data_IF_551947199581
#
_entry.id   IF_551947199581
#
_cell.length_a   1.000
_cell.length_b   1.000
_cell.length_c   1.000
_cell.angle_alpha   90.00
_cell.angle_beta   90.00
_cell.angle_gamma   90.00
#
_symmetry.space_group_name_H-M   'P 1'
#
loop_
_entity.id
_entity.type
_entity.pdbx_description
1 polymer ?
#
# COMPACT_ATOMS: atom_id res chain seq x y z
N UNK A 1 -2.54 2.45 -17.41
CA UNK A 1 -2.58 0.99 -17.81
C UNK A 1 -2.91 0.10 -16.67
N UNK A 2 -4.33 -0.13 -16.88
CA UNK A 2 -5.09 -1.23 -16.28
C UNK A 2 -4.63 -1.95 -14.66
N UNK A 3 -5.45 -1.54 -13.86
CA UNK A 3 -5.67 -2.68 -12.68
C UNK A 3 -5.98 -4.32 -12.82
N UNK A 4 -6.10 -5.10 -12.41
CA UNK A 4 -5.98 -6.28 -12.10
C UNK A 4 -7.80 -6.65 -12.23
N UNK A 5 -8.26 -7.43 -13.60
CA UNK A 5 -9.13 -8.06 -13.64
C UNK A 5 -9.15 -9.28 -12.85
N UNK A 6 -10.69 -10.08 -11.95
CA UNK A 6 -10.74 -11.43 -11.74
C UNK A 6 -9.97 -12.52 -12.74
N UNK A 7 -9.99 -13.69 -12.21
CA UNK A 7 -9.30 -14.75 -12.91
C UNK A 7 -10.51 -15.68 -13.92
N UNK A 8 -10.91 -15.03 -14.38
CA UNK A 8 -11.37 -16.09 -15.52
C UNK A 8 -11.84 -15.71 -17.16
N UNK A 9 -10.75 -16.25 -18.57
CA UNK A 9 -11.31 -16.89 -19.51
C UNK A 9 -10.21 -15.59 -20.22
N UNK A 10 -9.18 -16.51 -20.88
CA UNK A 10 -7.77 -15.45 -21.55
C UNK A 10 -8.07 -15.04 -23.19
N UNK A 11 -8.60 -14.19 -23.25
CA UNK A 11 -8.35 -13.37 -24.30
C UNK A 11 -7.57 -12.16 -24.45
N UNK A 12 -7.20 -12.02 -23.03
CA UNK A 12 -5.51 -11.14 -22.96
C UNK A 12 -4.10 -11.99 -23.09
N UNK A 13 -3.45 -12.81 -23.49
CA UNK A 13 -2.54 -13.36 -24.08
C UNK A 13 -2.12 -13.84 -24.75
N UNK A 14 -0.83 -13.64 -25.11
CA UNK A 14 -0.18 -13.97 -26.56
C UNK A 14 0.72 -15.02 -26.97
N UNK A 15 0.95 -15.45 -27.44
CA UNK A 15 2.01 -16.77 -27.97
C UNK A 15 3.46 -16.02 -28.41
N UNK A 16 4.35 -16.28 -27.49
CA UNK A 16 5.85 -15.60 -27.54
C UNK A 16 6.35 -16.53 -28.25
N UNK A 17 7.49 -15.74 -29.43
CA UNK A 17 8.27 -16.94 -29.70
C UNK A 17 10.02 -16.99 -29.09
N UNK A 18 10.67 -17.49 -29.99
CA UNK A 18 12.32 -17.64 -28.84
C UNK A 18 12.63 -16.20 -28.98
N UNK A 19 12.64 -15.44 -29.89
CA UNK A 19 13.25 -14.39 -30.00
C UNK A 19 12.52 -13.22 -29.19
N UNK A 20 11.53 -13.33 -29.01
CA UNK A 20 10.43 -12.45 -27.84
C UNK A 20 11.33 -12.92 -26.64
N UNK A 21 11.71 -14.06 -26.29
CA UNK A 21 11.86 -14.34 -24.97
C UNK A 21 13.11 -14.09 -24.64
N UNK A 22 14.07 -14.08 -25.96
CA UNK A 22 15.61 -14.06 -25.80
C UNK A 22 15.34 -12.51 -25.61
N UNK A 23 14.52 -11.19 -26.70
CA UNK A 23 15.23 -9.76 -25.95
C UNK A 23 14.22 -9.54 -24.94
N UNK A 24 13.81 -10.22 -24.73
CA UNK A 24 12.90 -9.77 -22.98
C UNK A 24 13.76 -9.76 -22.01
N UNK A 25 14.30 -11.13 -21.83
CA UNK A 25 15.48 -11.47 -20.83
C UNK A 25 16.99 -10.37 -21.15
N UNK A 26 17.24 -10.05 -22.24
CA UNK A 26 18.08 -9.38 -22.44
C UNK A 26 17.81 -7.79 -22.11
N UNK A 27 17.10 -7.30 -22.25
CA UNK A 27 16.79 -6.22 -22.05
C UNK A 27 16.32 -5.95 -20.31
N UNK A 28 15.53 -7.39 -19.46
CA UNK A 28 15.85 -7.05 -18.40
C UNK A 28 17.24 -7.03 -17.62
N UNK A 29 18.04 -7.66 -18.53
CA UNK A 29 19.86 -7.91 -17.70
C UNK A 29 20.15 -6.31 -17.94
N UNK A 30 20.10 -5.68 -18.98
CA UNK A 30 20.42 -4.42 -18.97
C UNK A 30 19.63 -3.79 -18.55
N UNK A 31 18.56 -3.49 -18.12
CA UNK A 31 17.61 -2.76 -17.37
C UNK A 31 17.97 -2.47 -15.88
N UNK A 32 18.81 -3.94 -15.49
CA UNK A 32 18.93 -4.12 -13.82
C UNK A 32 20.13 -3.03 -13.34
N UNK A 33 20.41 -2.42 -14.68
CA UNK A 33 21.02 -1.54 -14.17
C UNK A 33 20.99 0.01 -13.37
N UNK A 34 19.76 0.02 -13.67
CA UNK A 34 18.68 1.12 -12.72
C UNK A 34 18.71 0.76 -11.34
N UNK A 35 18.54 -1.05 -11.34
CA UNK A 35 18.07 -0.75 -9.79
C UNK A 35 19.08 -0.44 -8.83
N UNK A 36 18.51 -0.21 -7.74
CA UNK A 36 18.91 1.06 -6.41
C UNK A 36 19.97 0.08 -5.68
N UNK A 37 20.12 -1.23 -6.12
CA UNK A 37 21.22 -2.19 -4.83
C UNK A 37 21.87 -2.72 -6.52
N UNK A 38 23.24 -2.22 -6.60
CA UNK A 38 23.96 -3.07 -7.99
C UNK A 38 24.51 -4.43 -7.56
N UNK A 39 25.06 -4.60 -6.35
CA UNK A 39 25.60 -6.06 -5.92
C UNK A 39 24.39 -7.36 -6.43
N UNK A 40 23.05 -6.89 -5.68
CA UNK A 40 22.03 -7.33 -6.37
C UNK A 40 21.96 -7.52 -7.50
N UNK A 41 21.35 -6.49 -8.12
CA UNK A 41 21.77 -6.41 -9.77
C UNK A 41 22.60 -6.82 -10.79
N UNK A 42 23.96 -7.62 -10.26
CA UNK A 42 25.14 -7.81 -10.65
C UNK A 42 24.64 -9.52 -10.81
N UNK A 43 24.15 -10.39 -9.52
CA UNK A 43 23.87 -11.35 -9.49
C UNK A 43 22.56 -11.20 -10.51
N UNK A 44 21.44 -10.84 -10.06
CA UNK A 44 20.23 -11.22 -11.09
C UNK A 44 20.91 -11.23 -13.34
N UNK A 45 21.68 -10.49 -13.21
CA UNK A 45 22.47 -10.13 -14.13
C UNK A 45 23.25 -11.22 -15.14
N UNK A 46 23.91 -12.08 -13.90
CA UNK A 46 24.60 -13.03 -13.90
C UNK A 46 23.75 -14.80 -14.08
N UNK A 47 22.75 -14.51 -13.44
CA UNK A 47 21.70 -15.56 -13.74
C UNK A 47 20.97 -15.44 -14.83
N UNK A 48 20.38 -14.38 -15.33
CA UNK A 48 19.60 -14.00 -16.53
C UNK A 48 20.38 -14.41 -17.78
N UNK A 49 21.97 -14.14 -17.75
CA UNK A 49 23.12 -14.12 -18.92
C UNK A 49 22.95 -16.03 -19.04
N UNK A 50 23.25 -16.32 -17.91
CA UNK A 50 23.35 -18.26 -17.87
C UNK A 50 21.94 -18.98 -18.72
N UNK A 51 20.88 -17.99 -18.46
CA UNK A 51 19.49 -18.72 -18.70
C UNK A 51 19.27 -18.43 -20.34
N UNK A 52 20.02 -17.38 -20.24
CA UNK A 52 19.87 -16.61 -22.22
C UNK A 52 21.07 -17.42 -23.09
N UNK A 53 22.49 -18.17 -22.43
CA UNK A 53 23.25 -19.29 -22.94
C UNK A 53 22.92 -20.20 -23.19
N UNK A 54 21.75 -20.72 -21.83
CA UNK A 54 21.13 -22.36 -22.23
C UNK A 54 19.99 -22.18 -22.94
N UNK A 55 19.62 -21.10 -23.52
CA UNK A 55 18.34 -20.85 -23.81
C UNK A 55 17.02 -21.35 -22.97
N UNK A 56 17.22 -20.92 -21.60
CA UNK A 56 16.10 -20.93 -21.12
C UNK A 56 14.90 -20.77 -20.98
N UNK A 57 13.77 -21.17 -20.86
CA UNK A 57 12.14 -20.85 -20.83
C UNK A 57 11.48 -21.54 -21.91
N UNK A 58 12.30 -22.26 -22.91
CA UNK A 58 11.86 -22.52 -24.01
C UNK A 58 10.52 -23.05 -24.35
N UNK A 59 9.89 -23.83 -22.90
CA UNK A 59 8.58 -24.38 -22.72
C UNK A 59 7.56 -23.20 -22.12
N UNK A 60 7.91 -21.94 -22.59
CA UNK A 60 6.84 -21.07 -22.14
C UNK A 60 6.58 -20.33 -23.31
N UNK A 61 5.33 -20.62 -23.59
CA UNK A 61 4.61 -20.12 -24.73
C UNK A 61 4.03 -19.05 -24.48
N UNK A 62 3.67 -18.86 -23.41
CA UNK A 62 2.51 -17.24 -23.28
C UNK A 62 3.37 -16.46 -22.60
N UNK A 63 2.82 -15.13 -22.69
CA UNK A 63 3.12 -13.88 -22.50
C UNK A 63 2.82 -13.72 -21.01
N UNK A 64 1.64 -13.54 -20.41
CA UNK A 64 1.58 -13.93 -18.99
C UNK A 64 1.88 -14.81 -18.09
N UNK A 65 2.42 -16.06 -18.69
CA UNK A 65 2.82 -16.99 -18.02
C UNK A 65 4.73 -16.55 -17.86
N UNK A 66 5.48 -15.61 -19.00
CA UNK A 66 6.88 -15.78 -18.91
C UNK A 66 7.05 -14.30 -17.91
N UNK A 67 6.22 -13.22 -17.83
CA UNK A 67 6.13 -11.81 -17.05
C UNK A 67 6.07 -12.43 -15.55
N UNK A 68 5.33 -13.38 -15.24
CA UNK A 68 5.12 -14.05 -13.97
C UNK A 68 6.31 -14.62 -13.18
N UNK A 69 6.60 -15.67 -14.44
CA UNK A 69 8.07 -16.74 -14.00
C UNK A 69 9.16 -16.17 -13.84
N UNK A 70 9.41 -14.85 -15.10
CA UNK A 70 10.68 -14.15 -14.78
C UNK A 70 10.25 -13.39 -13.10
N UNK A 71 8.87 -12.67 -13.04
CA UNK A 71 8.90 -12.00 -11.92
C UNK A 71 9.09 -13.03 -10.29
N UNK A 72 8.54 -13.88 -10.16
CA UNK A 72 8.63 -14.80 -9.14
C UNK A 72 10.50 -15.53 -9.20
N UNK A 73 11.33 -15.49 -10.38
CA UNK A 73 12.68 -15.82 -10.12
C UNK A 73 13.76 -14.47 -9.34
N UNK A 74 13.08 -13.11 -10.23
CA UNK A 74 13.88 -12.09 -9.35
C UNK A 74 13.48 -11.86 -8.10
N UNK A 75 12.28 -11.68 -7.80
CA UNK A 75 12.07 -11.81 -6.32
C UNK A 75 12.49 -13.04 -5.69
N UNK A 76 13.08 -14.05 -5.88
CA UNK A 76 13.49 -15.32 -5.77
C UNK A 76 14.81 -14.90 -4.92
N UNK A 77 15.57 -14.43 -5.94
CA UNK A 77 16.87 -13.74 -5.86
C UNK A 77 17.25 -12.63 -5.23
N UNK A 78 16.24 -11.43 -5.39
CA UNK A 78 16.84 -10.28 -4.65
C UNK A 78 16.04 -10.26 -3.39
N UNK A 79 15.19 -10.60 -2.81
CA UNK A 79 13.78 -10.66 -1.91
C UNK A 79 13.54 -9.35 -1.88
N UNK A 80 13.14 -8.50 -2.98
CA UNK A 80 12.49 -7.38 -3.37
C UNK A 80 11.46 -7.84 -4.40
N UNK A 81 10.25 -7.18 -3.01
CA UNK A 81 9.03 -7.65 -3.87
C UNK A 81 8.31 -6.94 -4.84
N UNK A 82 8.95 -5.42 -5.07
CA UNK A 82 8.68 -4.16 -6.19
C UNK A 82 9.15 -4.88 -7.73
N UNK A 83 10.34 -5.44 -7.49
CA UNK A 83 10.85 -6.12 -8.83
C UNK A 83 10.02 -7.41 -9.56
N UNK A 84 9.22 -6.66 -10.50
CA UNK A 84 7.86 -6.97 -11.26
C UNK A 84 7.84 -6.71 -12.81
N UNK A 85 7.83 -8.13 -13.51
CA UNK A 85 7.74 -7.88 -15.03
C UNK A 85 6.07 -8.15 -15.15
N UNK A 86 5.74 -7.26 -16.08
CA UNK A 86 4.53 -7.39 -16.49
C UNK A 86 4.36 -7.59 -18.25
N UNK A 87 3.35 -8.15 -18.47
CA UNK A 87 2.57 -8.28 -19.75
C UNK A 87 1.66 -7.63 -20.19
N UNK A 88 1.92 -6.98 -21.51
CA UNK A 88 0.64 -6.01 -21.86
C UNK A 88 0.19 -7.02 -23.07
N UNK A 89 -0.95 -7.32 -23.03
CA UNK A 89 -1.69 -7.64 -24.99
C UNK A 89 -1.51 -6.20 -26.20
N UNK A 90 -1.83 -5.11 -25.64
CA UNK A 90 -1.23 -4.17 -25.86
C UNK A 90 0.01 -3.74 -26.77
N UNK A 91 0.80 -2.97 -27.41
CA UNK A 91 1.95 -2.90 -27.37
C UNK A 91 1.99 -0.95 -26.72
N UNK A 92 2.98 -1.75 -25.76
CA UNK A 92 3.36 -0.41 -25.24
C UNK A 92 3.72 0.75 -25.76
N UNK A 93 3.59 1.83 -25.45
CA UNK A 93 4.36 3.20 -26.05
C UNK A 93 5.81 3.38 -25.92
N UNK A 94 6.99 3.92 -26.42
CA UNK A 94 8.41 4.61 -26.09
C UNK A 94 8.23 5.35 -25.79
N UNK A 95 7.97 5.45 -23.87
CA UNK A 95 8.28 5.95 -23.13
C UNK A 95 9.42 6.48 -22.03
N UNK A 96 9.72 7.26 -22.75
CA UNK A 96 10.87 7.51 -21.25
C UNK A 96 10.90 8.17 -20.27
N UNK A 97 11.56 7.74 -19.10
CA UNK A 97 10.86 8.67 -17.67
C UNK A 97 10.72 10.31 -17.85
N UNK A 98 11.14 11.00 -18.76
CA UNK A 98 11.22 12.19 -19.04
C UNK A 98 10.26 12.49 -19.88
N UNK A 99 9.31 11.52 -20.44
CA UNK A 99 8.31 11.76 -21.59
C UNK A 99 7.08 12.44 -20.92
N UNK A 100 6.49 13.71 -20.80
CA UNK A 100 5.53 14.51 -20.34
C UNK A 100 4.18 13.48 -20.90
N UNK A 101 3.40 13.16 -19.88
CA UNK A 101 2.23 12.61 -20.68
C UNK A 101 1.06 13.40 -20.88
N UNK A 102 0.82 12.69 -21.79
CA UNK A 102 -0.29 13.72 -22.46
C UNK A 102 -0.91 14.02 -21.82
N UNK A 103 -1.99 15.41 -22.13
CA UNK A 103 -3.18 15.72 -21.41
C UNK A 103 -4.50 14.79 -21.18
N UNK A 104 -4.48 14.12 -22.57
CA UNK A 104 -5.42 13.56 -22.69
C UNK A 104 -5.34 11.93 -21.93
N UNK A 105 -4.08 11.40 -21.82
CA UNK A 105 -4.06 10.36 -20.79
C UNK A 105 -4.35 10.81 -19.45
N UNK A 106 -3.51 11.69 -19.35
CA UNK A 106 -3.83 12.15 -17.83
C UNK A 106 -5.18 12.47 -17.68
N UNK A 107 -6.09 12.95 -18.32
CA UNK A 107 -7.30 12.88 -18.43
C UNK A 107 -8.10 11.47 -18.19
N UNK A 108 -7.66 10.73 -19.10
CA UNK A 108 -8.01 8.89 -19.12
C UNK A 108 -8.03 8.66 -18.17
N UNK A 109 -6.71 8.98 -17.09
CA UNK A 109 -6.45 8.17 -16.34
C UNK A 109 -7.08 8.52 -14.76
N UNK A 110 -7.20 10.45 -14.74
CA UNK A 110 -8.14 10.65 -13.79
C UNK A 110 -9.63 9.88 -13.74
N UNK A 111 -10.30 9.86 -14.75
CA UNK A 111 -11.67 9.24 -14.96
C UNK A 111 -11.47 7.85 -14.50
N UNK A 112 -10.35 7.37 -15.20
CA UNK A 112 -10.01 5.87 -14.26
C UNK A 112 -10.29 5.76 -12.55
N UNK A 113 -9.86 6.51 -11.95
CA UNK A 113 -9.66 7.23 -10.73
C UNK A 113 -11.03 7.80 -10.22
N UNK A 114 -11.82 8.40 -11.17
CA UNK A 114 -13.10 8.73 -10.52
C UNK A 114 -13.74 7.80 -10.72
N UNK A 115 -13.89 7.06 -11.42
CA UNK A 115 -14.75 5.35 -11.79
C UNK A 115 -14.50 4.79 -10.45
N UNK A 116 -13.18 4.71 -9.97
CA UNK A 116 -13.45 3.73 -8.30
C UNK A 116 -13.05 4.91 -7.42
N UNK A 117 -13.80 5.80 -7.06
CA UNK A 117 -13.82 6.87 -6.46
C UNK A 117 -12.82 7.00 -5.66
N UNK A 118 -11.44 7.32 -6.62
CA UNK A 118 -10.61 7.65 -6.32
C UNK A 118 -9.79 6.54 -5.45
N UNK A 119 -10.33 4.84 -5.08
CA UNK A 119 -10.04 3.91 -4.20
C UNK A 119 -10.14 4.48 -2.23
N UNK A 120 -10.88 5.51 -2.42
CA UNK A 120 -11.75 5.48 -0.96
C UNK A 120 -13.24 5.28 -1.62
N UNK A 121 -12.77 3.80 -1.14
CA UNK A 121 -14.08 2.88 -1.01
C UNK A 121 -15.20 2.86 0.33
N UNK A 122 -14.82 3.12 1.19
CA UNK A 122 -16.26 3.69 2.51
C UNK A 122 -15.38 4.52 3.42
N UNK A 123 -16.74 5.30 3.66
CA UNK A 123 -16.46 6.14 4.75
C UNK A 123 -17.62 5.83 5.26
N UNK A 124 -17.62 5.87 6.95
CA UNK A 124 -19.09 5.11 7.59
C UNK A 124 -18.25 5.56 9.06
N UNK A 125 -19.72 6.08 9.72
CA UNK A 125 -19.50 6.08 11.41
C UNK A 125 -20.05 4.64 11.65
N UNK A 126 -19.40 4.24 12.11
CA UNK A 126 -19.78 2.79 12.85
C UNK A 126 -20.15 2.73 14.16
N UNK A 127 -20.85 2.30 14.78
CA UNK A 127 -21.19 1.97 16.63
C UNK A 127 -20.48 2.52 17.38
N UNK A 128 -20.44 3.00 18.54
CA UNK A 128 -19.95 3.62 19.10
C UNK A 128 -19.55 5.08 18.67
N UNK A 129 -19.79 5.41 17.68
CA UNK A 129 -18.92 6.72 17.13
C UNK A 129 -17.78 6.71 16.79
N UNK A 130 -17.16 5.48 16.49
CA UNK A 130 -16.18 5.47 15.48
C UNK A 130 -16.08 5.21 13.65
N UNK A 131 -15.34 6.30 13.54
CA UNK A 131 -15.01 6.76 12.18
C UNK A 131 -14.21 5.24 11.42
N UNK A 132 -14.58 5.32 10.13
CA UNK A 132 -13.97 4.19 9.65
C UNK A 132 -13.60 4.83 8.20
N UNK A 133 -12.68 4.16 7.56
CA UNK A 133 -12.44 5.30 6.19
C UNK A 133 -11.17 4.09 5.32
N UNK A 134 -11.63 3.54 4.53
CA UNK A 134 -11.06 2.11 3.56
C UNK A 134 -10.46 2.83 2.22
N UNK A 135 -9.39 2.57 2.04
CA UNK A 135 -8.85 3.23 1.21
C UNK A 135 -7.84 1.63 0.29
N UNK A 136 -7.98 1.30 -1.07
CA UNK A 136 -7.25 0.89 -1.69
C UNK A 136 -6.23 1.39 -2.70
N UNK A 137 -6.25 2.26 -2.64
CA UNK A 137 -4.42 3.12 -3.15
C UNK A 137 -4.69 4.07 -2.18
N UNK A 138 -3.34 4.98 -2.28
CA UNK A 138 -3.60 6.14 -2.33
C UNK A 138 -2.69 6.76 -3.58
N UNK A 139 -4.64 7.43 -3.87
CA UNK A 139 -4.33 8.24 -5.28
C UNK A 139 -3.79 9.63 -4.79
N UNK A 140 -3.27 10.25 -6.38
CA UNK A 140 -2.66 11.25 -6.13
C UNK A 140 -3.41 12.75 -5.64
N UNK A 141 -2.88 13.44 -4.95
CA UNK A 141 -3.56 14.58 -4.31
C UNK A 141 -4.63 15.37 -5.52
N UNK A 142 -3.98 15.64 -6.65
CA UNK A 142 -4.31 16.72 -7.62
C UNK A 142 -5.14 15.88 -8.48
N UNK A 143 -6.02 14.60 -7.70
CA UNK A 143 -7.45 13.85 -8.31
C UNK A 143 -7.71 13.59 -7.70
N UNK A 144 -7.71 13.23 -6.27
CA UNK A 144 -7.89 13.10 -5.03
C UNK A 144 -8.03 13.56 -3.79
N UNK A 145 -7.81 14.61 -3.74
CA UNK A 145 -7.49 15.72 -2.74
C UNK A 145 -8.87 15.90 -2.05
N UNK A 146 -9.85 16.58 -2.97
CA UNK A 146 -10.95 16.98 -2.43
C UNK A 146 -11.92 15.69 -1.50
N UNK A 147 -11.80 15.09 -2.60
CA UNK A 147 -13.32 13.59 -1.87
C UNK A 147 -12.26 12.85 -0.65
N UNK A 148 -10.77 13.14 -0.55
CA UNK A 148 -9.98 13.03 0.86
C UNK A 148 -10.52 13.67 1.64
N UNK A 149 -10.40 14.95 1.47
CA UNK A 149 -11.38 15.83 2.20
C UNK A 149 -12.52 16.14 2.75
N UNK A 150 -13.44 15.33 1.88
CA UNK A 150 -14.83 15.04 1.90
C UNK A 150 -14.79 14.22 3.08
N UNK A 151 -14.07 12.78 3.09
CA UNK A 151 -14.16 11.80 3.88
C UNK A 151 -13.70 12.61 5.20
N UNK A 152 -12.65 13.16 5.58
CA UNK A 152 -12.04 13.33 6.47
C UNK A 152 -13.30 14.74 6.76
N UNK A 153 -13.62 15.13 6.64
CA UNK A 153 -14.73 16.04 6.94
C UNK A 153 -15.83 15.53 7.53
N UNK A 154 -16.59 14.14 6.86
CA UNK A 154 -17.54 13.40 7.28
C UNK A 154 -17.52 12.76 8.49
N UNK A 155 -15.89 12.40 8.64
CA UNK A 155 -15.11 11.83 10.04
C UNK A 155 -15.00 12.68 11.19
N UNK A 156 -14.70 14.19 10.92
CA UNK A 156 -14.64 14.97 11.83
C UNK A 156 -15.16 15.23 12.96
N UNK A 157 -16.00 14.12 13.03
CA UNK A 157 -16.80 14.26 14.51
C UNK A 157 -16.80 12.90 15.02
N UNK A 158 -16.22 11.90 14.71
CA UNK A 158 -16.03 10.51 15.44
C UNK A 158 -15.33 10.61 16.63
N UNK A 159 -15.59 9.74 17.26
CA UNK A 159 -14.96 9.69 18.92
C UNK A 159 -13.57 9.06 18.65
N UNK A 160 -13.23 8.07 17.85
CA UNK A 160 -12.38 7.08 17.28
C UNK A 160 -12.35 6.97 15.78
N UNK A 161 -10.80 6.70 15.29
CA UNK A 161 -10.82 6.71 13.92
C UNK A 161 -10.36 5.25 13.54
N UNK A 162 -10.60 4.52 12.57
CA UNK A 162 -9.95 3.67 11.89
C UNK A 162 -9.65 3.47 10.72
N UNK A 163 -8.82 3.05 9.87
CA UNK A 163 -7.91 3.41 8.75
C UNK A 163 -7.57 1.78 8.02
N UNK A 164 -8.46 1.62 6.97
CA UNK A 164 -8.46 0.52 6.62
C UNK A 164 -7.44 0.35 5.76
N UNK A 165 -6.55 -0.20 5.52
CA UNK A 165 -5.40 -0.44 4.47
C UNK A 165 -5.29 -1.98 4.02
N UNK A 166 -5.79 -2.87 4.42
CA UNK A 166 -5.96 -4.37 4.36
C UNK A 166 -6.00 -5.41 2.88
N UNK A 167 -5.80 -4.04 1.66
CA UNK A 167 -6.53 -4.19 0.33
C UNK A 167 -5.87 -3.18 -0.42
N UNK A 168 -4.48 -1.99 0.29
CA UNK A 168 -4.27 -0.81 0.31
C UNK A 168 -2.71 -1.48 -0.51
N UNK A 169 -2.52 -1.44 -1.91
CA UNK A 169 -1.22 -1.49 -2.47
C UNK A 169 -0.28 -0.43 -2.53
N UNK A 170 -0.53 -0.01 -2.04
CA UNK A 170 0.27 1.97 -1.75
C UNK A 170 -0.19 2.77 -3.03
N UNK A 171 0.57 3.61 -3.58
CA UNK A 171 0.47 4.66 -4.49
C UNK A 171 1.19 5.28 -4.41
N UNK A 172 0.98 6.90 -4.06
CA UNK A 172 1.45 8.35 -4.00
C UNK A 172 1.87 8.75 -2.82
N UNK A 173 3.16 8.84 -2.49
CA UNK A 173 3.92 9.50 -1.26
C UNK A 173 3.17 10.49 -0.93
N UNK A 174 2.63 11.36 -2.21
CA UNK A 174 2.50 13.06 -1.63
C UNK A 174 0.77 12.63 -0.69
N UNK A 175 0.18 12.00 -1.42
CA UNK A 175 -1.35 11.68 -0.28
C UNK A 175 -1.12 11.15 0.61
N UNK A 176 -0.06 10.24 1.28
CA UNK A 176 0.31 9.46 2.61
C UNK A 176 0.73 10.90 3.11
N UNK A 177 1.77 11.72 2.86
CA UNK A 177 1.75 13.03 3.41
C UNK A 177 0.66 13.95 3.65
N UNK A 178 -0.66 14.01 2.82
CA UNK A 178 -1.66 14.94 2.69
C UNK A 178 -2.61 14.25 4.20
N UNK A 179 -3.17 12.70 3.88
CA UNK A 179 -3.38 12.75 4.74
C UNK A 179 -2.72 12.19 6.43
N UNK A 180 -1.47 12.20 6.40
CA UNK A 180 -1.07 12.12 7.83
C UNK A 180 -0.97 13.16 8.01
N UNK A 181 -1.15 14.45 7.56
CA UNK A 181 -1.36 16.17 8.08
C UNK A 181 -2.75 16.14 8.67
N UNK A 182 -3.64 15.10 8.08
CA UNK A 182 -4.91 15.27 9.08
C UNK A 182 -4.72 15.27 10.20
N UNK A 183 -3.73 13.73 10.58
CA UNK A 183 -3.59 13.05 11.94
C UNK A 183 -3.16 14.14 12.69
N UNK A 184 -2.08 15.29 12.40
CA UNK A 184 -0.95 15.67 13.10
C UNK A 184 -0.86 17.73 12.99
N UNK A 185 -0.81 17.80 14.06
CA UNK A 185 -0.83 19.32 14.14
C UNK A 185 0.01 20.20 12.90
N UNK A 186 -0.63 21.52 12.46
CA UNK A 186 0.03 22.04 11.38
C UNK A 186 1.53 22.76 11.81
N UNK A 187 1.78 22.54 13.11
CA UNK A 187 3.04 23.07 13.25
C UNK A 187 3.56 22.20 14.49
N UNK A 188 5.31 22.06 14.59
CA UNK A 188 6.02 22.22 13.42
C UNK A 188 5.79 21.12 12.37
N UNK A 189 6.03 21.14 10.96
CA UNK A 189 5.72 20.60 9.75
C UNK A 189 6.57 19.41 10.38
N UNK A 190 5.90 18.04 10.30
CA UNK A 190 7.11 16.79 10.58
C UNK A 190 7.49 16.16 9.25
N UNK A 191 8.96 16.22 9.39
CA UNK A 191 9.81 15.51 8.42
C UNK A 191 9.21 13.86 8.29
N UNK A 192 8.60 13.11 7.42
CA UNK A 192 8.14 12.14 7.27
C UNK A 192 9.32 10.99 6.73
N UNK A 193 9.80 10.97 5.56
CA UNK A 193 10.51 10.13 4.88
C UNK A 193 10.85 10.98 3.61
N UNK A 194 12.19 10.21 3.60
CA UNK A 194 13.35 10.92 2.54
C UNK A 194 13.73 10.00 1.88
N UNK A 195 13.55 10.01 0.27
CA UNK A 195 13.32 9.32 -0.79
C UNK A 195 14.83 9.19 -1.37
N UNK A 196 15.94 8.51 -1.66
CA UNK A 196 17.32 8.55 -1.74
C UNK A 196 17.51 8.19 -3.10
N UNK A 197 17.58 8.76 -4.53
CA UNK A 197 18.31 8.47 -5.67
C UNK A 197 19.54 8.08 -5.72
N UNK A 198 20.37 7.34 -5.85
CA UNK A 198 21.61 7.45 -5.45
C UNK A 198 22.54 8.01 -7.05
N UNK A 199 22.14 6.98 -7.83
CA UNK A 199 22.71 7.33 -9.49
C UNK A 199 22.38 9.16 -9.89
N UNK A 200 21.38 9.43 -9.45
CA UNK A 200 21.46 10.93 -9.32
C UNK A 200 21.81 12.71 -8.49
N UNK A 201 22.21 11.48 -7.36
CA UNK A 201 22.11 12.30 -5.71
C UNK A 201 21.28 12.86 -5.74
N UNK A 202 20.14 12.23 -6.06
CA UNK A 202 18.81 13.42 -5.78
C UNK A 202 18.11 12.84 -4.44
N UNK A 203 17.75 13.82 -3.37
CA UNK A 203 16.96 13.45 -2.53
C UNK A 203 15.93 13.85 -2.82
N UNK A 204 14.39 13.48 -2.25
CA UNK A 204 13.16 13.86 -2.10
C UNK A 204 12.65 14.13 -0.83
N UNK A 205 12.02 14.98 -0.27
CA UNK A 205 11.06 15.04 0.99
C UNK A 205 9.76 14.98 1.07
N UNK A 206 9.56 13.97 1.94
CA UNK A 206 7.91 14.28 2.07
C UNK A 206 7.84 14.91 3.28
N UNK A 207 6.96 15.89 3.43
CA UNK A 207 6.53 16.49 4.44
C UNK A 207 5.22 17.12 5.23
N UNK A 208 4.56 16.59 6.51
CA UNK A 208 3.45 17.67 6.68
C UNK A 208 2.93 18.80 5.66
N UNK A 209 1.79 18.82 5.78
CA UNK A 209 1.21 20.51 5.10
C UNK A 209 0.84 21.05 6.40
N UNK A 210 1.00 22.52 6.10
CA UNK A 210 0.06 23.56 7.77
C UNK A 210 -1.38 23.91 7.09
N UNK A 211 -1.80 23.77 5.35
CA UNK A 211 -3.34 23.86 5.04
C UNK A 211 -3.87 22.58 4.61
N UNK A 212 -5.23 22.83 5.37
CA UNK A 212 -5.93 21.41 4.77
C UNK A 212 -7.63 21.86 4.11
N UNK A 213 -8.01 21.08 3.24
CA UNK A 213 -9.35 21.08 2.51
C UNK A 213 -10.64 21.25 4.32
N UNK A 214 -10.38 20.48 4.49
CA UNK A 214 -10.90 20.27 6.38
C UNK A 214 -10.13 19.75 7.63
N UNK A 215 -11.25 20.14 8.53
CA UNK A 215 -10.35 20.06 10.15
C UNK A 215 -9.89 18.86 10.10
N UNK A 216 -8.48 19.01 10.61
CA UNK A 216 -7.60 17.63 11.63
C UNK A 216 -8.18 17.27 12.54
N UNK A 217 -8.11 15.55 12.59
CA UNK A 217 -8.38 14.84 13.76
C UNK A 217 -7.06 14.87 14.70
N UNK A 218 -6.97 15.28 15.24
CA UNK A 218 -6.10 15.87 16.44
C UNK A 218 -6.49 14.96 17.49
N UNK A 219 -6.94 14.88 18.50
CA UNK A 219 -7.36 14.49 20.13
C UNK A 219 -7.53 13.37 20.10
N UNK A 220 -7.62 12.47 19.34
CA UNK A 220 -8.64 10.62 19.32
C UNK A 220 -7.66 9.83 18.61
N UNK A 221 -8.09 8.99 19.24
CA UNK A 221 -7.28 7.37 19.19
C UNK A 221 -7.02 7.62 17.36
N UNK A 222 -6.05 7.05 16.64
CA UNK A 222 -6.41 6.18 15.66
C UNK A 222 -5.96 5.17 15.27
N UNK A 223 -6.31 3.69 15.07
CA UNK A 223 -5.46 2.49 14.60
C UNK A 223 -5.73 2.49 13.03
N UNK A 224 -4.93 1.81 12.28
CA UNK A 224 -4.70 1.44 11.44
C UNK A 224 -4.78 -0.36 11.06
N UNK A 225 -5.38 -0.82 10.16
CA UNK A 225 -5.76 -2.14 10.21
C UNK A 225 -4.83 -2.25 8.88
N UNK A 226 -4.22 -3.99 8.93
CA UNK A 226 -3.03 -3.97 8.44
C UNK A 226 -3.40 -5.62 7.82
N UNK A 227 -2.82 -5.79 6.64
CA UNK A 227 -2.86 -7.41 6.27
C UNK A 227 -1.48 -7.77 5.60
N UNK A 228 -1.24 -8.82 4.76
CA UNK A 228 0.19 -9.05 3.86
C UNK A 228 -0.07 -8.92 2.74
N UNK A 229 -1.32 -8.03 2.31
CA UNK A 229 -1.55 -7.44 0.99
C UNK A 229 -1.38 -5.78 1.45
N UNK A 230 -0.98 -5.58 2.38
CA UNK A 230 -0.70 -3.92 2.38
C UNK A 230 0.65 -3.69 2.00
N UNK A 231 0.85 -2.80 1.27
CA UNK A 231 2.32 -2.55 -0.10
C UNK A 231 2.56 -0.82 -0.18
N UNK A 232 4.46 -0.52 0.11
CA UNK A 232 4.62 0.34 -0.91
C UNK A 232 3.74 1.50 0.02
N UNK A 233 3.68 2.82 -0.69
CA UNK A 233 3.02 4.08 0.27
C UNK A 233 1.83 3.79 1.42
N UNK A 234 1.19 2.55 1.33
CA UNK A 234 0.34 1.89 2.87
C UNK A 234 1.12 1.61 3.53
N UNK A 235 2.13 1.09 3.48
CA UNK A 235 3.43 1.14 4.33
C UNK A 235 3.87 1.74 5.01
N UNK A 236 4.62 2.80 4.25
CA UNK A 236 5.01 3.99 4.37
C UNK A 236 3.92 4.56 5.42
N UNK A 237 2.44 4.70 5.24
CA UNK A 237 1.30 5.59 5.94
C UNK A 237 1.81 4.90 7.34
N UNK A 238 1.40 3.66 7.45
CA UNK A 238 1.32 2.94 8.55
C UNK A 238 2.50 3.28 9.30
N UNK A 239 3.86 3.07 8.86
CA UNK A 239 5.37 3.18 9.71
C UNK A 239 4.95 4.48 10.14
N UNK A 240 4.94 5.50 9.77
CA UNK A 240 5.47 6.88 9.88
C UNK A 240 4.26 7.27 11.02
N UNK A 241 2.98 6.70 10.98
CA UNK A 241 2.00 6.98 12.23
C UNK A 241 2.46 6.29 13.65
N UNK A 242 2.92 4.54 13.49
CA UNK A 242 3.31 3.81 13.97
C UNK A 242 4.78 4.07 14.79
N UNK A 243 5.54 5.36 14.22
CA UNK A 243 6.83 5.47 14.48
C UNK A 243 6.83 7.13 15.66
N UNK A 244 5.58 7.55 14.97
CA UNK A 244 5.26 9.19 15.51
C UNK A 244 4.51 8.65 16.82
N UNK A 245 4.08 7.50 16.74
CA UNK A 245 2.97 7.21 18.29
C UNK A 245 1.59 7.67 17.81
N UNK A 246 1.34 8.00 16.77
CA UNK A 246 0.24 8.75 16.78
C UNK A 246 -1.27 7.60 16.44
N UNK A 247 -0.57 6.07 15.49
CA UNK A 247 -1.89 5.27 15.40
C UNK A 247 -1.29 4.20 16.13
N UNK A 248 -1.97 3.09 16.32
CA UNK A 248 -1.64 1.93 16.57
C UNK A 248 -2.44 0.78 15.70
N UNK A 249 -1.20 -0.16 15.13
CA UNK A 249 -1.13 -0.69 14.01
C UNK A 249 -1.82 -2.23 14.20
N UNK A 250 -2.70 -2.64 13.45
CA UNK A 250 -3.86 -3.79 14.01
C UNK A 250 -3.84 -5.12 13.18
N UNK A 251 -3.54 -6.23 13.00
CA UNK A 251 -3.76 -6.82 12.28
C UNK A 251 -2.13 -7.60 11.47
N UNK A 252 -2.00 -8.46 10.23
CA UNK A 252 -1.00 -8.85 9.91
C UNK A 252 0.64 -8.20 9.78
N UNK A 253 1.66 -8.65 9.55
CA UNK A 253 3.01 -8.05 9.10
C UNK A 253 2.44 -8.14 7.38
N UNK A 254 3.07 -6.21 6.90
CA UNK A 254 2.62 -6.06 6.09
C UNK A 254 3.81 -6.60 5.11
N UNK A 255 3.48 -6.53 3.36
CA UNK A 255 4.28 -7.25 2.80
C UNK A 255 5.74 -7.22 2.51
N UNK A 256 5.97 -5.41 2.36
CA UNK A 256 8.00 -5.05 3.44
C UNK A 256 8.32 -4.70 1.60
N UNK A 257 7.39 -3.60 0.98
CA UNK A 257 8.02 -2.99 -0.30
C UNK A 257 8.00 -1.83 0.64
N UNK A 258 9.59 -0.84 0.34
CA UNK A 258 9.48 0.26 1.03
C UNK A 258 10.08 1.12 -0.30
N UNK A 259 10.96 0.52 -1.25
CA UNK A 259 11.86 1.65 -2.05
C UNK A 259 11.20 1.76 -3.29
N UNK A 260 10.74 3.42 -3.26
CA UNK A 260 10.61 4.26 -4.94
C UNK A 260 11.32 3.67 -6.31
N UNK A 261 10.72 3.40 -7.03
CA UNK A 261 10.97 2.58 -8.56
C UNK A 261 10.31 3.42 -9.81
N UNK A 262 10.46 3.12 -10.98
CA UNK A 262 10.37 3.23 -12.15
C UNK A 262 9.62 2.56 -13.23
N UNK A 263 9.18 2.56 -13.59
CA UNK A 263 8.47 1.29 -15.64
C UNK A 263 9.98 1.20 -16.17
N UNK A 264 10.04 0.40 -16.52
CA UNK A 264 11.06 0.37 -17.83
C UNK A 264 10.30 -0.33 -18.74
N UNK A 265 10.23 -0.05 -20.04
CA UNK A 265 9.61 -0.92 -21.20
C UNK A 265 10.78 -2.23 -21.39
N UNK A 266 10.63 -3.28 -21.64
CA UNK A 266 11.40 -4.41 -22.05
C UNK A 266 11.61 -4.52 -23.61
N UNK A 267 10.58 -4.21 -24.14
CA UNK A 267 9.92 -5.63 -25.05
C UNK A 267 8.40 -4.16 -25.72
N UNK A 268 7.95 -4.64 -26.84
CA UNK A 268 6.51 -4.18 -27.42
C UNK A 268 5.09 -4.52 -26.02
N UNK A 269 5.43 -5.79 -25.48
CA UNK A 269 4.29 -6.25 -24.91
C UNK A 269 4.84 -6.41 -23.09
N UNK A 270 6.28 -6.52 -22.96
CA UNK A 270 6.91 -6.54 -21.59
C UNK A 270 7.39 -4.93 -21.49
N UNK A 271 7.28 -4.59 -20.15
CA UNK A 271 7.48 -3.97 -19.02
C UNK A 271 7.91 -4.23 -17.63
N UNK A 272 9.15 -3.90 -17.07
CA UNK A 272 8.99 -3.85 -15.58
C UNK A 272 9.10 -2.71 -14.47
N UNK A 273 9.10 -2.85 -13.43
CA UNK A 273 8.87 -2.15 -12.10
C UNK A 273 10.48 -2.27 -11.61
N UNK A 274 11.38 -1.17 -11.55
CA UNK A 274 12.75 -1.00 -11.10
C UNK A 274 12.90 -0.26 -9.87
N UNK A 275 13.35 -0.72 -8.44
CA UNK A 275 13.06 0.15 -7.32
C UNK A 275 14.43 0.43 -7.77
N UNK A 276 14.33 2.32 -8.04
CA UNK A 276 15.88 3.22 -8.60
C UNK A 276 15.90 4.13 -7.11
N UNK A 277 15.78 4.07 -6.15
CA UNK A 277 15.78 4.79 -5.06
C UNK A 277 15.39 4.19 -3.63
N UNK A 278 15.94 4.25 -2.54
CA UNK A 278 15.45 4.34 -1.35
C UNK A 278 15.09 4.77 -0.54
N UNK A 279 13.64 4.43 0.17
CA UNK A 279 13.13 5.14 1.21
C UNK A 279 13.64 5.27 2.55
N UNK A 280 14.06 6.63 3.12
CA UNK A 280 14.98 6.31 4.37
C UNK A 280 13.72 6.89 5.10
N UNK A 281 13.45 6.42 6.50
CA UNK A 281 12.79 6.78 7.41
C UNK A 281 13.14 7.64 8.40
N UNK A 282 13.10 8.90 8.74
CA UNK A 282 13.67 9.81 9.99
C UNK A 282 13.15 9.61 10.99
N UNK A 283 12.74 8.76 11.93
CA UNK A 283 12.36 8.31 12.74
C UNK A 283 13.17 7.11 13.20
N UNK A 284 13.68 6.25 12.23
CA UNK A 284 14.72 5.10 12.45
C UNK A 284 16.07 5.57 11.81
N UNK A 285 15.95 5.91 10.97
CA UNK A 285 17.16 5.74 10.37
C UNK A 285 17.31 4.60 9.28
N UNK A 286 16.12 3.69 9.40
CA UNK A 286 16.31 2.50 8.51
C UNK A 286 14.98 2.22 7.71
N UNK A 287 14.89 0.87 7.29
CA UNK A 287 13.60 0.63 6.57
C UNK A 287 12.95 -0.11 6.40
N UNK A 288 11.75 -0.52 6.03
CA UNK A 288 10.71 -1.61 6.13
C UNK A 288 10.90 -2.57 5.15
N UNK A 289 12.08 -2.45 3.89
CA UNK A 289 11.79 -3.21 2.68
C UNK A 289 12.64 -4.69 3.22
N UNK A 290 11.25 -6.20 2.85
CA UNK A 290 12.14 -7.56 3.18
C UNK A 290 10.89 -7.66 4.44
N UNK A 291 11.30 -6.63 5.63
CA UNK A 291 10.21 -7.40 6.90
C UNK A 291 9.02 -7.12 6.89
N UNK A 292 8.65 -5.64 6.34
CA UNK A 292 7.44 -4.70 6.54
C UNK A 292 7.08 -4.63 7.69
N UNK A 293 6.16 -3.79 8.02
CA UNK A 293 5.62 -3.39 9.08
C UNK A 293 4.72 -3.96 10.05
N UNK A 294 5.30 -3.81 11.30
CA UNK A 294 5.06 -5.26 12.52
C UNK A 294 4.09 -4.87 13.27
N UNK A 295 2.97 -5.41 12.99
CA UNK A 295 1.94 -4.45 13.78
C UNK A 295 1.97 -4.76 15.35
N UNK A 296 1.64 -3.37 16.22
CA UNK A 296 1.47 -3.16 17.38
C UNK A 296 0.46 -4.37 18.11
N UNK A 297 -0.41 -5.03 17.83
CA UNK A 297 -1.51 -5.58 17.93
C UNK A 297 -1.41 -6.78 16.51
N UNK A 298 -0.90 -8.14 16.94
CA UNK A 298 -0.82 -8.79 15.61
C UNK A 298 -2.22 -9.84 15.87
N UNK A 299 -2.63 -9.95 14.83
CA UNK A 299 -3.80 -10.69 14.70
C UNK A 299 -4.27 -10.82 13.29
N UNK A 300 -5.00 -12.72 13.02
CA UNK A 300 -4.98 -12.09 11.43
C UNK A 300 -5.99 -11.13 10.56
N UNK A 301 -5.71 -10.76 9.82
CA UNK A 301 -6.63 -9.98 8.79
C UNK A 301 -7.80 -9.54 8.72
N UNK A 302 -8.52 -11.05 9.04
CA UNK A 302 -9.93 -11.27 9.07
C UNK A 302 -10.63 -11.16 10.55
N UNK A 303 -9.68 -10.60 11.70
CA UNK A 303 -10.01 -10.03 12.72
C UNK A 303 -9.75 -8.70 12.98
N UNK A 304 -8.56 -8.24 12.42
CA UNK A 304 -8.07 -6.87 12.45
C UNK A 304 -9.04 -5.72 12.82
N UNK A 305 -9.91 -5.74 12.29
CA UNK A 305 -11.28 -4.08 12.14
C UNK A 305 -11.84 -4.68 13.36
N UNK A 306 -12.23 -5.64 13.91
CA UNK A 306 -13.43 -6.00 14.57
C UNK A 306 -12.14 -6.32 16.57
N UNK A 307 -10.99 -6.25 16.12
CA UNK A 307 -9.91 -5.98 17.38
C UNK A 307 -9.21 -4.68 17.28
N UNK A 308 -9.50 -3.58 16.28
CA UNK A 308 -8.98 -2.01 16.25
C UNK A 308 -10.55 -1.50 16.79
N UNK A 309 -11.43 -2.07 16.44
CA UNK A 309 -12.93 -1.69 17.20
C UNK A 309 -12.74 -1.91 18.65
N UNK A 310 -12.63 -3.10 19.01
CA UNK A 310 -12.53 -3.33 20.75
C UNK A 310 -11.26 -2.26 21.25
N UNK A 311 -10.12 -2.13 20.83
CA UNK A 311 -8.65 -1.20 20.94
C UNK A 311 -9.79 -0.12 21.22
N UNK A 312 -10.49 0.25 20.09
CA UNK A 312 -10.90 1.88 20.70
C UNK A 312 -11.61 2.25 21.42
N UNK A 313 -12.71 0.97 21.56
CA UNK A 313 -13.95 1.21 22.65
C UNK A 313 -13.05 0.80 23.69
N UNK A 314 -12.16 0.10 24.42
CA UNK A 314 -11.89 -0.10 25.96
C UNK A 314 -10.90 1.46 26.30
N UNK A 315 -10.62 2.45 24.89
CA UNK A 315 -10.15 3.49 24.69
C UNK A 315 -10.77 4.44 25.41
N UNK A 316 -11.79 4.37 24.69
CA UNK A 316 -12.93 5.64 24.92
C UNK A 316 -13.55 5.18 26.38
N UNK A 317 -13.85 4.23 26.64
CA UNK A 317 -14.49 4.24 28.00
C UNK A 317 -13.09 4.29 29.40
N UNK A 318 -12.23 4.25 28.80
CA UNK A 318 -11.24 4.24 30.16
C UNK A 318 -10.79 6.00 30.06
N UNK A 319 -10.75 6.56 28.88
CA UNK A 319 -10.56 8.05 28.94
C UNK A 319 -11.52 8.96 29.20
N UNK A 320 -13.18 8.47 29.17
CA UNK A 320 -14.07 8.83 29.85
C UNK A 320 -14.43 8.57 31.48
N UNK A 321 -13.89 7.38 31.96
CA UNK A 321 -13.73 7.00 33.42
C UNK A 321 -13.01 7.78 34.32
N UNK A 322 -11.58 8.67 33.05
CA UNK A 322 -10.84 9.26 33.93
C UNK A 322 -11.27 10.66 33.54
N UNK A 323 -12.13 11.54 32.73
CA UNK A 323 -12.36 12.37 32.50
C UNK A 323 -11.65 13.43 31.63
N UNK A 324 -11.41 12.41 30.60
CA UNK A 324 -10.05 13.32 30.06
C UNK A 324 -10.99 13.60 28.52
N UNK A 325 -12.50 13.25 28.33
CA UNK A 325 -13.05 13.74 27.64
C UNK A 325 -13.97 14.40 28.04
N UNK A 326 -14.43 15.28 27.14
CA UNK A 326 -15.82 16.02 27.93
C UNK A 326 -16.81 15.19 28.08
N UNK A 327 -17.17 14.81 29.19
CA UNK A 327 -18.11 14.26 29.51
C UNK A 327 -18.47 13.20 28.47
N UNK A 328 -18.85 11.78 27.88
CA UNK A 328 -19.53 11.45 26.87
C UNK A 328 -20.61 11.69 27.31
N UNK A 329 -21.58 11.96 26.45
CA UNK A 329 -22.72 12.10 27.02
C UNK A 329 -23.93 10.87 26.98
N UNK A 330 -24.66 10.62 27.81
CA UNK A 330 -24.87 9.42 28.63
C UNK A 330 -25.65 8.33 27.71
N UNK A 331 -26.04 8.60 26.26
CA UNK A 331 -26.80 7.79 25.17
C UNK A 331 -25.37 7.37 24.57
N UNK A 332 -24.27 8.53 24.31
CA UNK A 332 -23.11 7.75 23.80
C UNK A 332 -22.72 6.41 24.88
N UNK A 333 -22.42 6.75 25.60
CA UNK A 333 -21.71 5.95 26.94
C UNK A 333 -22.91 4.51 26.93
N UNK A 334 -23.74 4.68 26.95
CA UNK A 334 -24.55 3.33 26.72
C UNK A 334 -24.33 2.84 25.38
N UNK A 335 -24.22 3.34 24.08
CA UNK A 335 -24.39 2.71 22.69
C UNK A 335 -22.66 2.23 22.93
N UNK A 336 -21.62 3.10 23.26
CA UNK A 336 -20.55 2.30 23.67
C UNK A 336 -20.15 1.06 24.64
N UNK A 337 -20.87 0.77 25.77
CA UNK A 337 -21.11 -0.31 26.40
C UNK A 337 -21.68 -1.41 25.61
N UNK A 338 -23.04 -1.01 24.72
CA UNK A 338 -23.46 -2.21 24.10
C UNK A 338 -22.92 -2.85 22.94
N UNK A 339 -22.00 -1.84 22.09
CA UNK A 339 -20.67 -2.03 21.30
C UNK A 339 -19.46 -2.61 21.43
N UNK A 340 -19.37 -2.49 22.82
CA UNK A 340 -17.73 -3.54 23.57
C UNK A 340 -18.73 -4.83 23.67
N UNK A 341 -19.69 -5.03 24.46
CA UNK A 341 -20.02 -6.76 24.26
C UNK A 341 -20.31 -7.25 23.34
N UNK A 342 -21.10 -6.47 22.29
CA UNK A 342 -21.36 -6.88 20.88
C UNK A 342 -19.78 -7.20 20.46
N UNK A 343 -18.88 -6.26 20.15
CA UNK A 343 -17.88 -6.39 19.53
C UNK A 343 -16.54 -7.96 19.94
N UNK A 344 -16.80 -8.01 21.10
CA UNK A 344 -16.15 -8.98 22.14
C UNK A 344 -17.29 -10.28 21.82
N UNK A 345 -18.27 -10.39 21.70
CA UNK A 345 -18.91 -11.68 21.52
C UNK A 345 -18.37 -11.70 19.61
N UNK A 346 -18.38 -10.93 19.19
CA UNK A 346 -18.13 -11.25 17.61
C UNK A 346 -17.03 -11.73 17.46
N UNK A 347 -15.99 -11.29 18.09
CA UNK A 347 -14.30 -11.46 17.81
C UNK A 347 -14.25 -13.15 18.54
N UNK A 348 -14.76 -13.64 19.46
CA UNK A 348 -15.15 -14.80 20.51
C UNK A 348 -15.42 -15.55 19.26
N UNK A 349 -16.59 -15.44 18.59
CA UNK A 349 -17.15 -16.24 17.65
C UNK A 349 -16.21 -16.48 16.13
N UNK A 350 -15.67 -15.84 15.53
CA UNK A 350 -14.44 -15.24 14.78
C UNK A 350 -13.22 -16.17 14.67
N UNK A 351 -12.97 -16.21 16.19
CA UNK A 351 -12.00 -16.76 16.55
C UNK A 351 -12.63 -18.28 16.22
N UNK A 352 -13.05 -18.72 17.04
CA UNK A 352 -13.64 -20.00 17.07
C UNK A 352 -14.39 -20.45 15.56
N UNK A 353 -14.75 -19.98 14.56
CA UNK A 353 -14.69 -20.37 13.59
C UNK A 353 -13.22 -20.54 12.44
N UNK A 354 -12.27 -19.64 13.11
CA UNK A 354 -11.10 -19.74 12.60
C UNK A 354 -10.46 -21.07 12.78
N UNK A 355 -10.29 -21.14 14.25
CA UNK A 355 -10.13 -22.82 14.98
C UNK A 355 -10.69 -23.65 13.81
N UNK A 356 -12.39 -23.42 14.34
CA UNK A 356 -12.76 -24.95 13.44
C UNK A 356 -12.47 -25.08 11.97
N UNK A 357 -12.14 -24.00 10.94
CA UNK A 357 -11.77 -24.62 9.79
C UNK A 357 -10.67 -25.04 9.65
N UNK A 358 -9.59 -24.48 10.26
CA UNK A 358 -8.03 -25.33 10.49
C UNK A 358 -8.34 -26.74 11.02
N UNK A 359 -9.21 -27.38 12.10
CA UNK A 359 -9.66 -28.67 11.86
C UNK A 359 -10.02 -29.33 10.90
N UNK A 360 -10.61 -28.79 10.05
CA UNK A 360 -11.19 -29.52 8.70
C UNK A 360 -10.08 -29.90 7.70
N UNK A 361 -8.97 -29.10 7.90
CA UNK A 361 -7.38 -29.23 7.47
C UNK A 361 -7.07 -30.55 8.03
N UNK A 362 -7.28 -30.75 8.73
CA UNK A 362 -6.49 -32.16 9.08
C UNK A 362 -7.49 -33.45 8.13
#
# INVERSE_FOLDING_TARGET
MSASKPAGNSTDDLAIDAQTRTEVLRAIADQLDEYAFPDVAKKLQTDLRDRLSQKGYRDVKSGVQLAATLTAQLQTLSKDRHLKVYFSPAVLPHLTPQTEIPPEELAHQQRLSELRNFDINRVERLRGNVGYLELFSFEPPEFAGDTLAAAMRFLTNTSALVIDLRYNRGGSASMVALLTSYLLPAYPAVHLTDLYWQKENRRQQSWTVPHLSAPRYLDRPVYVVTSLETFSAAEEFAYNLQQLKRAVIVGETTAGGANPGSGFRLHDHFWMFIPTGQAISLATGENWEGTGIIPDFKVPAELSLKTAQLLAFRRLMRDADEGKTERLDLSLRRELEESLTQVEADLDRMQQNLVSNMSKVR
#
